data_IF_068223293983
#
_entry.id   IF_068223293983
#
_cell.length_a   1.000
_cell.length_b   1.000
_cell.length_c   1.000
_cell.angle_alpha   90.00
_cell.angle_beta   90.00
_cell.angle_gamma   90.00
#
_symmetry.space_group_name_H-M   'P 1'
#
loop_
_entity.id
_entity.type
_entity.pdbx_description
1 polymer ?
#
# COMPACT_ATOMS: atom_id res chain seq x y z
N UNK A 1 21.93 2.35 -5.33
CA UNK A 1 23.25 2.08 -5.22
C UNK A 1 24.23 2.47 -4.39
N UNK A 2 24.66 1.98 -3.22
CA UNK A 2 25.70 2.12 -2.02
C UNK A 2 27.14 2.06 -2.03
N UNK A 3 27.46 1.18 -3.38
CA UNK A 3 29.02 1.23 -3.31
C UNK A 3 29.28 1.43 -4.97
N UNK A 4 30.36 2.11 -5.62
CA UNK A 4 30.40 2.46 -6.43
C UNK A 4 31.73 2.08 -6.84
N UNK A 5 32.08 1.74 -7.85
CA UNK A 5 33.74 1.14 -8.38
C UNK A 5 33.92 2.24 -8.99
N UNK A 6 35.31 2.93 -8.80
CA UNK A 6 36.19 4.17 -8.92
C UNK A 6 37.35 3.57 -10.25
N UNK A 7 37.32 3.66 -11.11
CA UNK A 7 38.44 3.63 -12.45
C UNK A 7 39.06 4.71 -12.81
N UNK A 8 40.10 4.63 -13.58
CA UNK A 8 41.04 5.39 -14.02
C UNK A 8 41.20 5.42 -15.40
N UNK A 9 41.22 6.17 -16.11
CA UNK A 9 41.61 5.95 -17.56
C UNK A 9 40.73 4.63 -18.49
N UNK A 10 40.71 3.72 -17.85
CA UNK A 10 39.84 2.31 -18.43
C UNK A 10 39.35 1.75 -17.57
N UNK A 11 37.90 1.39 -17.58
CA UNK A 11 37.10 0.62 -16.95
C UNK A 11 38.28 -1.01 -15.97
N UNK A 12 39.05 -1.12 -17.07
CA UNK A 12 39.80 -2.69 -16.48
C UNK A 12 40.88 -1.94 -15.38
N UNK A 13 41.21 -1.07 -15.21
CA UNK A 13 41.61 0.03 -14.24
C UNK A 13 40.55 0.51 -12.98
N UNK A 14 40.16 -0.36 -12.05
CA UNK A 14 39.42 -0.47 -11.20
C UNK A 14 40.46 0.16 -9.95
N UNK A 15 40.70 1.35 -9.78
CA UNK A 15 41.51 1.73 -8.33
C UNK A 15 41.04 1.81 -7.01
N UNK A 16 39.30 1.73 -6.88
CA UNK A 16 39.06 1.34 -5.79
C UNK A 16 37.72 1.18 -5.41
N UNK A 17 37.04 1.13 -4.39
CA UNK A 17 35.18 1.19 -3.99
C UNK A 17 34.83 2.41 -3.51
N UNK A 18 34.32 3.02 -4.12
CA UNK A 18 33.60 4.36 -2.98
C UNK A 18 32.06 3.98 -2.41
N UNK A 19 32.02 3.74 -0.79
CA UNK A 19 30.31 3.61 -0.11
C UNK A 19 29.88 4.81 -0.11
N UNK A 20 28.89 5.38 -0.46
CA UNK A 20 28.12 6.57 -1.15
C UNK A 20 27.90 7.13 0.81
N UNK A 21 28.18 6.26 1.59
CA UNK A 21 27.31 6.44 2.87
C UNK A 21 29.23 7.80 3.82
N UNK A 22 29.78 7.37 3.13
CA UNK A 22 31.28 8.30 3.58
C UNK A 22 31.28 9.49 2.72
N UNK A 23 30.42 9.90 2.29
CA UNK A 23 29.86 11.12 1.49
C UNK A 23 29.16 11.85 2.37
N UNK A 24 28.37 11.25 3.20
CA UNK A 24 27.13 12.19 3.97
C UNK A 24 27.48 13.15 4.91
N UNK A 25 28.78 12.91 5.33
CA UNK A 25 29.36 13.67 6.84
C UNK A 25 30.62 14.34 6.27
N UNK A 26 30.52 14.97 5.18
CA UNK A 26 31.86 16.20 4.62
C UNK A 26 31.28 17.41 4.90
N UNK A 27 32.50 17.80 6.55
CA UNK A 27 32.22 19.55 6.87
C UNK A 27 32.69 20.20 5.52
N UNK A 28 32.02 21.58 5.36
CA UNK A 28 32.29 22.22 4.36
C UNK A 28 34.05 22.72 4.10
N UNK A 29 34.87 22.81 4.76
CA UNK A 29 36.56 22.70 5.08
C UNK A 29 36.70 21.21 4.25
N UNK A 30 36.37 20.26 4.61
CA UNK A 30 36.40 18.73 4.00
C UNK A 30 36.05 18.91 2.74
N UNK A 31 35.18 19.31 1.93
CA UNK A 31 34.69 19.20 0.87
C UNK A 31 35.47 20.29 -0.04
N UNK A 32 36.31 21.13 0.51
CA UNK A 32 36.92 21.79 0.05
C UNK A 32 38.44 21.35 -0.48
N UNK A 33 38.83 20.53 0.42
CA UNK A 33 39.73 19.63 0.55
C UNK A 33 39.88 18.24 0.21
N UNK A 34 38.55 18.21 -0.49
CA UNK A 34 38.09 17.00 -1.03
C UNK A 34 39.12 16.33 -1.90
N UNK A 35 39.43 14.87 -1.37
CA UNK A 35 40.49 14.23 -2.31
C UNK A 35 39.19 12.61 -2.48
N UNK A 36 39.13 12.28 -3.76
CA UNK A 36 38.74 10.98 -3.88
C UNK A 36 39.41 9.97 -3.32
N UNK A 37 40.51 9.65 -3.18
CA UNK A 37 41.54 8.89 -3.20
C UNK A 37 41.59 8.25 -1.45
N UNK A 38 41.71 9.68 -0.99
CA UNK A 38 40.86 9.06 0.58
C UNK A 38 39.95 8.26 1.16
N UNK A 39 38.60 8.20 0.45
CA UNK A 39 37.73 7.56 0.61
C UNK A 39 37.11 6.37 -0.71
N UNK A 40 38.36 5.56 -0.77
CA UNK A 40 38.06 4.62 -1.85
C UNK A 40 38.74 3.22 -1.07
N UNK A 41 38.34 2.05 -0.92
CA UNK A 41 38.53 1.40 -0.21
C UNK A 41 39.24 0.63 -1.37
N UNK A 42 40.35 -0.42 -0.74
CA UNK A 42 40.93 -1.53 -2.30
C UNK A 42 40.26 -2.36 -2.63
N UNK A 43 39.56 -2.43 -3.85
CA UNK A 43 38.45 -3.34 -4.92
C UNK A 43 39.51 -4.58 -4.47
N UNK A 44 38.27 -5.75 -3.95
CA UNK A 44 38.62 -7.08 -4.01
C UNK A 44 38.47 -7.76 -5.42
N UNK A 45 39.49 -8.13 -5.77
CA UNK A 45 39.77 -8.58 -7.55
C UNK A 45 40.18 -9.84 -7.64
N UNK A 46 39.46 -10.70 -8.19
CA UNK A 46 39.05 -12.34 -8.05
C UNK A 46 38.41 -12.93 -9.37
N UNK A 47 39.00 -13.78 -9.90
CA UNK A 47 39.12 -14.07 -11.06
C UNK A 47 37.66 -15.07 -11.67
N UNK A 48 37.22 -14.81 -12.59
CA UNK A 48 36.41 -15.57 -13.35
C UNK A 48 35.73 -17.04 -12.96
N UNK A 49 36.58 -17.38 -13.07
CA UNK A 49 37.28 -18.55 -12.94
C UNK A 49 36.64 -19.47 -11.09
N UNK A 50 36.20 -18.08 -10.03
CA UNK A 50 36.23 -18.23 -8.72
C UNK A 50 34.93 -19.29 -8.89
N UNK A 51 34.55 -20.11 -7.97
CA UNK A 51 33.27 -20.80 -7.54
C UNK A 51 32.80 -19.94 -6.61
N UNK A 52 31.24 -19.23 -7.07
CA UNK A 52 30.49 -18.69 -6.44
C UNK A 52 30.81 -18.93 -4.89
N UNK A 53 30.98 -20.12 -4.48
CA UNK A 53 31.23 -20.59 -3.00
C UNK A 53 32.43 -19.76 -2.10
N UNK A 54 33.50 -19.93 -3.16
CA UNK A 54 34.64 -19.37 -2.44
C UNK A 54 34.86 -18.15 -2.39
N UNK A 55 34.06 -17.08 -3.50
CA UNK A 55 33.62 -15.70 -3.93
C UNK A 55 33.46 -15.40 -2.26
N UNK A 56 31.85 -16.25 -1.73
CA UNK A 56 31.22 -15.77 -1.07
C UNK A 56 32.31 -15.71 0.09
N UNK A 57 32.37 -16.85 0.47
CA UNK A 57 33.74 -17.23 1.60
C UNK A 57 34.69 -15.68 1.69
N UNK A 58 35.19 -15.86 0.94
CA UNK A 58 36.35 -14.62 0.84
C UNK A 58 35.72 -13.02 1.36
N UNK A 59 34.88 -12.66 0.18
CA UNK A 59 33.84 -11.37 0.64
C UNK A 59 33.36 -11.37 2.21
N UNK A 60 32.66 -12.22 2.99
CA UNK A 60 32.88 -12.52 4.02
C UNK A 60 34.31 -12.10 5.06
N UNK A 61 35.15 -13.49 4.71
CA UNK A 61 36.28 -13.08 5.20
C UNK A 61 36.79 -11.76 5.44
N UNK A 62 36.73 -11.00 4.42
CA UNK A 62 37.45 -9.42 4.20
C UNK A 62 36.39 -8.64 4.61
N UNK A 63 34.94 -9.09 4.97
CA UNK A 63 33.85 -8.29 5.29
C UNK A 63 33.56 -6.90 4.19
N UNK A 64 33.93 -7.54 2.87
CA UNK A 64 33.11 -6.80 1.91
C UNK A 64 32.20 -7.20 1.35
N UNK A 65 31.58 -6.49 -0.12
CA UNK A 65 30.38 -6.57 -0.51
C UNK A 65 29.99 -6.82 -2.05
N UNK A 66 31.16 -6.20 -2.69
CA UNK A 66 31.40 -6.46 -3.78
C UNK A 66 32.93 -6.97 -4.31
N UNK A 67 32.77 -7.68 -5.49
CA UNK A 67 34.41 -7.57 -5.98
C UNK A 67 34.48 -7.62 -7.57
N UNK A 68 35.66 -6.95 -7.92
CA UNK A 68 35.96 -6.89 -8.97
C UNK A 68 36.44 -7.86 -9.77
N UNK A 69 35.59 -8.79 -10.85
CA UNK A 69 36.06 -9.83 -11.51
C UNK A 69 37.11 -9.57 -12.61
N UNK A 70 37.94 -10.28 -12.52
CA UNK A 70 39.00 -10.28 -13.59
C UNK A 70 39.05 -11.53 -14.37
N UNK A 71 39.79 -11.23 -16.01
CA UNK A 71 39.77 -11.86 -16.75
C UNK A 71 40.99 -12.65 -16.63
N UNK A 72 41.60 -13.14 -17.60
CA UNK A 72 42.60 -14.01 -17.96
C UNK A 72 43.85 -12.98 -18.77
N UNK A 73 43.68 -11.88 -18.71
CA UNK A 73 44.31 -10.85 -19.59
C UNK A 73 44.84 -10.12 -17.89
N UNK A 74 43.88 -10.18 -17.34
CA UNK A 74 43.53 -8.81 -16.12
C UNK A 74 42.76 -7.81 -16.56
N UNK A 75 42.44 -7.40 -17.08
CA UNK A 75 41.05 -6.81 -17.81
C UNK A 75 39.97 -7.24 -16.26
N UNK A 76 38.85 -6.02 -16.71
CA UNK A 76 37.71 -5.89 -15.80
C UNK A 76 36.42 -6.99 -16.54
N UNK A 77 36.59 -8.02 -16.20
CA UNK A 77 35.42 -8.92 -16.64
C UNK A 77 33.59 -8.52 -16.20
N UNK A 78 33.42 -7.94 -15.31
CA UNK A 78 32.64 -7.92 -14.36
C UNK A 78 32.85 -6.97 -13.34
N UNK A 79 31.23 -6.84 -12.19
CA UNK A 79 31.36 -6.89 -10.77
C UNK A 79 30.76 -7.86 -10.39
N UNK A 80 30.80 -8.86 -9.23
CA UNK A 80 29.92 -9.68 -8.32
C UNK A 80 29.65 -9.24 -7.11
N UNK A 81 28.57 -9.07 -6.54
CA UNK A 81 28.62 -8.83 -5.20
C UNK A 81 28.09 -10.01 -4.16
N UNK A 82 27.71 -9.48 -3.13
CA UNK A 82 27.81 -11.12 -2.31
C UNK A 82 26.36 -11.21 -1.96
N UNK A 83 25.54 -10.51 -2.89
CA UNK A 83 23.98 -11.10 -3.40
C UNK A 83 24.12 -12.19 -4.55
N UNK A 84 24.81 -11.71 -5.49
CA UNK A 84 25.21 -12.73 -6.85
C UNK A 84 25.56 -13.94 -6.12
N UNK A 85 26.84 -13.89 -5.42
CA UNK A 85 27.44 -14.81 -4.76
C UNK A 85 26.44 -16.11 -4.08
N UNK A 86 25.20 -15.51 -3.35
CA UNK A 86 24.26 -16.15 -2.89
C UNK A 86 23.32 -17.03 -3.59
N UNK A 87 22.72 -15.99 -4.95
CA UNK A 87 21.92 -16.81 -5.79
C UNK A 87 22.71 -17.67 -6.59
N UNK A 88 24.05 -17.91 -6.95
CA UNK A 88 24.43 -18.70 -7.41
C UNK A 88 24.39 -19.85 -6.65
N UNK A 89 24.47 -20.12 -5.16
CA UNK A 89 24.32 -20.74 -4.04
C UNK A 89 23.17 -21.85 -3.77
N UNK A 90 21.84 -20.59 -3.90
CA UNK A 90 20.61 -20.93 -3.45
C UNK A 90 19.60 -21.13 -4.67
N UNK A 91 20.53 -20.79 -5.70
CA UNK A 91 19.21 -20.19 -6.68
C UNK A 91 18.96 -18.91 -6.88
N UNK A 92 17.89 -18.83 -8.11
CA UNK A 92 17.09 -17.49 -7.76
C UNK A 92 15.83 -17.71 -6.08
N UNK A 93 15.53 -17.38 -5.55
CA UNK A 93 14.99 -16.70 -4.52
C UNK A 93 13.80 -17.48 -4.76
N UNK A 94 13.19 -18.82 -5.44
CA UNK A 94 11.67 -19.33 -5.75
C UNK A 94 11.29 -18.86 -4.11
N UNK A 95 10.15 -18.31 -4.12
CA UNK A 95 9.03 -17.98 -3.13
C UNK A 95 7.95 -18.58 -3.22
N UNK A 96 7.52 -19.23 -2.00
CA UNK A 96 6.77 -20.57 -1.84
C UNK A 96 4.96 -19.87 -2.80
N UNK A 97 5.10 -19.01 -3.71
CA UNK A 97 3.99 -18.18 -4.01
C UNK A 97 3.88 -18.10 -5.27
N UNK A 98 5.15 -19.24 -6.11
CA UNK A 98 4.83 -19.24 -7.33
C UNK A 98 3.47 -20.33 -7.44
N UNK A 99 2.11 -19.92 -7.95
CA UNK A 99 1.27 -20.57 -7.75
C UNK A 99 1.50 -21.91 -8.67
N UNK A 100 0.17 -23.14 -8.39
CA UNK A 100 0.56 -23.86 -9.25
C UNK A 100 -0.59 -23.27 -10.57
N UNK A 101 -0.55 -23.16 -11.64
CA UNK A 101 -1.67 -22.99 -12.33
C UNK A 101 -2.27 -23.67 -12.98
N UNK A 102 -3.94 -23.18 -12.39
CA UNK A 102 -5.06 -24.22 -12.16
C UNK A 102 -5.86 -24.03 -13.81
N UNK A 103 -6.14 -24.81 -14.57
CA UNK A 103 -6.73 -24.81 -16.14
C UNK A 103 -7.65 -23.52 -15.94
N UNK A 104 -7.87 -22.74 -16.44
CA UNK A 104 -8.64 -21.53 -16.39
C UNK A 104 -10.24 -21.93 -17.08
N UNK A 105 -10.40 -23.24 -17.66
CA UNK A 105 -11.25 -23.98 -18.12
C UNK A 105 -11.94 -25.26 -18.24
N UNK A 106 -12.54 -25.49 -17.85
CA UNK A 106 -13.38 -27.35 -17.01
C UNK A 106 -14.18 -27.62 -18.73
N UNK A 107 -13.72 -29.03 -19.26
CA UNK A 107 -14.88 -29.60 -20.45
C UNK A 107 -15.61 -29.81 -19.82
N UNK A 108 -17.06 -29.51 -20.06
CA UNK A 108 -18.30 -29.68 -19.75
C UNK A 108 -19.05 -30.89 -20.50
N UNK A 109 -18.42 -31.31 -21.75
CA UNK A 109 -19.38 -31.87 -23.06
C UNK A 109 -17.93 -31.98 -24.14
N UNK A 110 -19.00 -32.35 -25.47
CA UNK A 110 -17.65 -32.34 -26.36
C UNK A 110 -17.31 -31.15 -27.13
N UNK A 111 -18.00 -30.35 -27.35
CA UNK A 111 -17.61 -29.09 -27.48
C UNK A 111 -18.42 -27.92 -26.69
N UNK A 112 -18.56 -28.61 -25.38
CA UNK A 112 -19.07 -27.48 -24.32
C UNK A 112 -18.07 -27.17 -22.89
N UNK A 113 -17.29 -26.19 -23.22
CA UNK A 113 -16.67 -25.73 -22.07
C UNK A 113 -16.94 -24.85 -20.75
N UNK A 114 -16.97 -24.68 -19.64
CA UNK A 114 -16.48 -23.72 -18.50
C UNK A 114 -15.67 -22.77 -18.38
N UNK A 115 -16.00 -21.85 -18.91
CA UNK A 115 -14.78 -20.82 -18.85
C UNK A 115 -14.61 -20.15 -17.29
N UNK A 116 -13.64 -19.69 -16.96
CA UNK A 116 -13.19 -18.39 -15.56
C UNK A 116 -13.47 -17.11 -16.82
N UNK A 117 -14.04 -16.03 -16.01
CA UNK A 117 -14.74 -14.94 -16.64
C UNK A 117 -13.01 -13.93 -17.28
N UNK A 118 -12.19 -14.35 -16.17
CA UNK A 118 -10.88 -13.62 -16.07
C UNK A 118 -10.13 -14.53 -17.22
N UNK A 119 -10.35 -15.70 -18.07
CA UNK A 119 -9.32 -16.13 -19.00
C UNK A 119 -9.32 -15.19 -19.61
N UNK A 120 -7.99 -15.03 -20.53
CA UNK A 120 -7.68 -14.33 -21.29
C UNK A 120 -8.59 -14.08 -22.96
N UNK A 121 -8.49 -13.47 -23.28
CA UNK A 121 -9.10 -13.79 -24.89
C UNK A 121 -7.84 -14.43 -25.75
N UNK A 122 -6.73 -13.88 -25.87
CA UNK A 122 -5.80 -13.80 -26.72
C UNK A 122 -5.56 -16.10 -26.46
N UNK A 123 -5.61 -16.32 -25.06
CA UNK A 123 -5.42 -17.95 -24.74
C UNK A 123 -6.86 -18.57 -25.21
N UNK A 124 -7.86 -18.07 -25.07
CA UNK A 124 -9.46 -18.06 -25.54
C UNK A 124 -9.14 -18.88 -27.32
N UNK A 125 -8.39 -17.63 -27.62
CA UNK A 125 -8.15 -17.87 -29.43
C UNK A 125 -7.55 -18.76 -29.64
N UNK A 126 -6.62 -18.64 -29.21
CA UNK A 126 -5.65 -19.89 -28.92
C UNK A 126 -6.20 -21.23 -29.08
N UNK A 127 -6.41 -21.51 -27.86
CA UNK A 127 -6.88 -22.59 -27.16
C UNK A 127 -8.06 -23.43 -27.88
N UNK A 128 -9.04 -22.50 -28.16
CA UNK A 128 -10.36 -23.55 -28.70
C UNK A 128 -10.39 -22.82 -30.64
N UNK A 129 -9.02 -22.65 -31.08
CA UNK A 129 -9.53 -21.86 -32.32
C UNK A 129 -10.16 -20.79 -32.69
N UNK A 130 -10.19 -19.86 -31.99
CA UNK A 130 -11.66 -19.09 -32.22
C UNK A 130 -11.29 -17.59 -32.87
N UNK A 131 -11.87 -16.95 -33.29
CA UNK A 131 -11.28 -15.60 -34.01
C UNK A 131 -12.93 -14.53 -33.13
N UNK A 132 -12.29 -13.87 -31.94
CA UNK A 132 -13.25 -12.90 -31.44
C UNK A 132 -13.14 -11.62 -31.61
N UNK A 133 -13.97 -10.67 -32.20
CA UNK A 133 -13.85 -9.34 -32.78
C UNK A 133 -12.92 -8.44 -31.34
N UNK A 134 -11.72 -8.24 -31.74
CA UNK A 134 -11.03 -6.97 -31.36
C UNK A 134 -11.46 -6.14 -30.59
N UNK A 135 -11.59 -6.08 -29.29
CA UNK A 135 -12.29 -4.26 -28.57
C UNK A 135 -10.77 -4.41 -27.58
N UNK A 136 -11.09 -3.64 -26.90
CA UNK A 136 -10.12 -2.66 -25.50
C UNK A 136 -10.64 -4.35 -24.45
N UNK A 137 -11.17 -5.27 -24.77
CA UNK A 137 -11.32 -5.89 -23.37
C UNK A 137 -10.10 -6.81 -23.38
N UNK A 138 -9.40 -7.66 -22.27
CA UNK A 138 -8.32 -8.26 -22.25
C UNK A 138 -8.75 -9.99 -21.69
N UNK A 139 -10.15 -10.33 -21.24
CA UNK A 139 -10.88 -10.86 -20.58
C UNK A 139 -11.79 -11.14 -21.57
N UNK A 140 -12.42 -12.81 -21.42
CA UNK A 140 -13.63 -13.23 -22.27
C UNK A 140 -14.99 -12.75 -21.41
N UNK A 141 -14.96 -12.51 -19.80
CA UNK A 141 -16.31 -11.31 -19.36
C UNK A 141 -16.14 -10.05 -19.51
N UNK A 142 -14.94 -9.52 -20.24
CA UNK A 142 -15.15 -7.96 -20.46
C UNK A 142 -15.14 -7.67 -21.77
N UNK A 143 -15.22 -8.71 -22.52
CA UNK A 143 -15.54 -8.67 -24.13
C UNK A 143 -17.17 -8.89 -23.97
N UNK A 144 -17.47 -9.72 -23.72
CA UNK A 144 -19.25 -10.34 -22.91
C UNK A 144 -19.84 -8.73 -22.52
N UNK A 145 -19.21 -8.35 -21.37
CA UNK A 145 -19.65 -6.87 -21.18
C UNK A 145 -19.65 -5.78 -21.82
N UNK A 146 -18.64 -5.53 -22.52
CA UNK A 146 -18.66 -4.87 -23.46
C UNK A 146 -19.97 -5.06 -25.02
N UNK A 147 -19.80 -6.15 -25.26
CA UNK A 147 -21.10 -6.56 -25.92
C UNK A 147 -22.34 -5.80 -25.61
N UNK A 148 -22.77 -6.70 -24.23
CA UNK A 148 -24.11 -6.68 -23.50
C UNK A 148 -24.39 -5.16 -23.04
N UNK A 149 -23.32 -4.15 -22.91
CA UNK A 149 -23.24 -2.90 -22.31
C UNK A 149 -23.69 -3.19 -20.82
N UNK A 150 -23.19 -4.13 -20.09
CA UNK A 150 -24.39 -4.20 -18.85
C UNK A 150 -22.85 -5.95 -18.90
N UNK A 151 -23.74 -6.12 -17.36
CA UNK A 151 -23.16 -7.58 -16.88
C UNK A 151 -24.44 -8.45 -17.53
N UNK A 152 -23.87 -9.60 -18.27
CA UNK A 152 -25.23 -9.88 -18.63
C UNK A 152 -25.99 -11.21 -17.74
N UNK A 153 -27.37 -11.56 -17.80
CA UNK A 153 -27.89 -12.11 -17.54
C UNK A 153 -28.05 -13.59 -16.98
N UNK A 154 -27.92 -14.31 -15.62
CA UNK A 154 -27.71 -16.29 -15.86
C UNK A 154 -28.90 -16.39 -16.97
N UNK A 155 -27.90 -16.99 -18.04
CA UNK A 155 -28.62 -17.95 -19.17
C UNK A 155 -28.77 -16.83 -20.46
N UNK A 156 -28.67 -15.44 -20.60
CA UNK A 156 -28.29 -14.96 -21.44
C UNK A 156 -27.24 -15.50 -22.21
N UNK A 157 -27.02 -15.33 -23.55
CA UNK A 157 -26.29 -15.82 -24.62
C UNK A 157 -25.56 -14.42 -25.42
N UNK A 158 -24.50 -14.82 -25.66
CA UNK A 158 -24.29 -13.78 -26.82
C UNK A 158 -23.65 -14.74 -28.22
N UNK A 159 -24.03 -14.67 -29.22
CA UNK A 159 -23.47 -15.36 -30.74
C UNK A 159 -22.39 -14.88 -31.32
N UNK A 160 -21.18 -15.50 -31.17
CA UNK A 160 -20.03 -15.08 -32.26
C UNK A 160 -20.42 -15.87 -33.56
N UNK A 161 -19.45 -15.82 -34.60
CA UNK A 161 -18.90 -16.45 -36.19
C UNK A 161 -18.95 -18.20 -35.65
N UNK A 162 -18.30 -18.54 -34.51
CA UNK A 162 -17.72 -19.90 -34.15
C UNK A 162 -17.83 -20.41 -33.04
N UNK A 163 -18.55 -19.40 -32.18
CA UNK A 163 -18.59 -19.82 -30.86
C UNK A 163 -20.29 -19.17 -30.18
N UNK A 164 -20.59 -19.80 -28.87
CA UNK A 164 -22.16 -19.26 -28.58
C UNK A 164 -21.53 -19.23 -26.72
N UNK A 165 -21.59 -18.02 -26.35
CA UNK A 165 -21.32 -18.00 -24.79
C UNK A 165 -22.57 -17.37 -24.17
N UNK A 166 -22.52 -18.20 -22.96
CA UNK A 166 -23.45 -18.33 -22.28
C UNK A 166 -23.38 -18.12 -20.83
N UNK A 167 -23.66 -17.03 -20.19
CA UNK A 167 -23.45 -16.99 -18.48
C UNK A 167 -24.18 -18.13 -17.34
N UNK A 168 -23.29 -19.22 -17.31
CA UNK A 168 -23.46 -20.33 -16.72
C UNK A 168 -24.42 -20.26 -15.17
N UNK A 169 -23.33 -19.54 -14.36
CA UNK A 169 -23.76 -18.96 -13.06
C UNK A 169 -22.99 -17.76 -12.30
N UNK A 170 -24.20 -17.16 -11.60
CA UNK A 170 -23.67 -15.88 -11.28
C UNK A 170 -22.92 -16.09 -9.56
N UNK A 171 -22.88 -17.25 -9.25
CA UNK A 171 -22.36 -16.71 -7.89
C UNK A 171 -20.62 -16.35 -8.00
N UNK A 172 -21.01 -15.43 -7.42
CA UNK A 172 -19.76 -14.48 -7.03
C UNK A 172 -18.47 -15.31 -6.41
N UNK A 173 -17.62 -15.62 -6.82
CA UNK A 173 -17.09 -16.39 -6.34
C UNK A 173 -16.88 -15.86 -4.47
N UNK A 174 -16.85 -16.49 -3.74
CA UNK A 174 -16.68 -16.00 -2.06
C UNK A 174 -15.56 -15.44 -1.89
N UNK A 175 -15.44 -14.55 -1.76
CA UNK A 175 -14.50 -13.23 -1.18
C UNK A 175 -13.89 -14.03 0.02
N UNK A 176 -13.04 -14.43 0.46
CA UNK A 176 -12.78 -14.26 1.49
C UNK A 176 -11.87 -12.85 2.01
N UNK A 177 -11.89 -12.67 3.26
CA UNK A 177 -11.62 -11.52 3.94
C UNK A 177 -11.20 -11.87 5.04
N UNK A 178 -9.95 -10.98 5.58
CA UNK A 178 -9.31 -11.60 6.84
C UNK A 178 -10.65 -10.82 7.52
N UNK A 179 -10.80 -11.16 9.07
CA UNK A 179 -11.52 -10.35 9.48
C UNK A 179 -10.70 -10.00 11.03
N UNK A 180 -10.48 -8.78 11.46
CA UNK A 180 -9.64 -8.62 13.00
C UNK A 180 -11.21 -8.18 13.43
N UNK A 181 -11.58 -9.15 14.68
CA UNK A 181 -12.49 -8.60 15.20
C UNK A 181 -12.45 -7.60 16.37
N UNK A 182 -11.00 -7.18 16.66
CA UNK A 182 -10.34 -6.13 17.52
C UNK A 182 -10.52 -5.98 18.76
N UNK A 183 -10.65 -5.28 19.95
CA UNK A 183 -10.63 -5.37 21.21
C UNK A 183 -11.43 -4.36 21.64
N UNK A 184 -11.80 -4.66 23.10
CA UNK A 184 -13.23 -3.62 23.46
C UNK A 184 -14.55 -4.00 22.57
N UNK A 185 -14.95 -2.60 22.35
CA UNK A 185 -16.23 -2.84 21.57
C UNK A 185 -16.13 -3.34 20.20
N UNK A 186 -15.06 -4.01 19.94
CA UNK A 186 -14.68 -4.17 18.74
C UNK A 186 -15.83 -5.65 17.72
N UNK A 187 -15.85 -6.80 19.17
CA UNK A 187 -16.88 -7.96 18.48
C UNK A 187 -18.61 -7.39 18.50
N UNK A 188 -18.80 -6.65 19.31
CA UNK A 188 -20.27 -6.08 19.14
C UNK A 188 -20.58 -5.06 18.01
N UNK A 189 -19.43 -4.68 17.10
CA UNK A 189 -19.35 -3.55 16.56
C UNK A 189 -19.04 -4.38 15.17
N UNK A 190 -18.39 -5.33 14.95
CA UNK A 190 -18.28 -6.45 14.24
C UNK A 190 -19.51 -7.38 13.87
N UNK A 191 -20.34 -7.86 14.64
CA UNK A 191 -21.34 -8.76 14.75
C UNK A 191 -22.22 -8.10 13.89
N UNK A 192 -22.83 -6.64 14.64
CA UNK A 192 -23.71 -5.92 13.74
C UNK A 192 -23.59 -6.04 12.17
N UNK A 193 -21.91 -5.23 11.90
CA UNK A 193 -22.06 -5.27 10.43
C UNK A 193 -21.63 -6.38 10.07
N UNK A 194 -21.41 -7.93 10.28
CA UNK A 194 -21.49 -8.82 9.69
C UNK A 194 -22.94 -9.04 9.52
N UNK A 195 -23.66 -8.82 9.96
CA UNK A 195 -25.18 -8.97 10.54
C UNK A 195 -25.64 -8.47 8.64
N UNK A 196 -25.55 -6.94 9.07
CA UNK A 196 -25.67 -6.34 7.90
C UNK A 196 -25.53 -6.40 6.66
N UNK A 197 -24.16 -6.85 6.66
CA UNK A 197 -23.48 -7.33 5.12
C UNK A 197 -24.06 -8.65 4.43
N UNK A 198 -24.31 -9.83 5.63
CA UNK A 198 -25.63 -11.23 5.48
C UNK A 198 -26.69 -10.65 4.73
N UNK A 199 -27.26 -10.10 5.70
CA UNK A 199 -28.73 -9.88 5.37
C UNK A 199 -28.68 -8.55 3.48
N UNK A 200 -27.19 -7.96 3.36
CA UNK A 200 -27.17 -7.63 1.94
C UNK A 200 -27.22 -8.86 1.22
N UNK A 201 -26.80 -9.96 1.14
CA UNK A 201 -26.01 -11.02 0.54
C UNK A 201 -25.21 -10.73 -0.08
N UNK A 202 -23.98 -10.08 0.63
CA UNK A 202 -22.70 -9.82 0.01
C UNK A 202 -22.14 -11.55 -0.05
N UNK A 203 -21.44 -11.37 -0.66
CA UNK A 203 -20.74 -13.20 -1.07
C UNK A 203 -19.46 -12.91 -0.52
N UNK A 204 -19.33 -13.22 0.53
CA UNK A 204 -17.93 -12.81 1.22
C UNK A 204 -18.13 -13.93 2.43
N UNK A 205 -16.73 -14.13 2.71
CA UNK A 205 -16.14 -15.53 3.43
C UNK A 205 -15.34 -14.31 4.92
N UNK A 206 -15.18 -14.88 5.75
CA UNK A 206 -14.57 -14.45 6.58
C UNK A 206 -13.71 -15.17 7.73
N UNK A 207 -12.10 -15.17 7.53
CA UNK A 207 -11.12 -15.74 8.30
C UNK A 207 -10.75 -14.70 9.34
N UNK A 208 -11.50 -15.66 10.34
CA UNK A 208 -10.94 -14.91 11.85
C UNK A 208 -9.49 -14.93 12.07
N UNK A 209 -8.97 -13.48 11.85
CA UNK A 209 -7.64 -13.24 12.38
C UNK A 209 -7.50 -12.57 14.08
N UNK A 210 -6.61 -12.96 14.81
CA UNK A 210 -7.05 -12.76 16.47
C UNK A 210 -5.32 -11.89 16.59
N UNK A 211 -5.42 -10.78 16.76
CA UNK A 211 -4.37 -9.56 16.94
C UNK A 211 -4.60 -9.09 18.26
N UNK A 212 -3.46 -7.77 18.75
CA UNK A 212 -3.87 -7.47 19.96
C UNK A 212 -3.47 -7.98 21.22
N UNK A 213 -3.79 -7.91 22.62
CA UNK A 213 -3.53 -9.00 23.79
C UNK A 213 -3.75 -10.09 23.60
N UNK A 214 -5.46 -10.64 22.85
CA UNK A 214 -5.29 -12.00 22.78
C UNK A 214 -4.45 -12.49 22.27
N UNK A 215 -3.61 -12.20 21.09
CA UNK A 215 -2.70 -12.77 19.94
C UNK A 215 -1.25 -12.62 21.01
N UNK A 216 -1.01 -11.55 21.72
CA UNK A 216 0.43 -11.54 22.86
C UNK A 216 -0.14 -12.32 23.84
N UNK A 217 -0.80 -12.71 24.19
CA UNK A 217 -1.08 -13.40 25.47
C UNK A 217 -1.06 -15.09 25.06
N UNK A 218 -1.28 -15.68 23.69
CA UNK A 218 -2.01 -17.12 23.14
C UNK A 218 -0.50 -17.62 22.77
N UNK A 219 0.22 -16.12 21.75
CA UNK A 219 1.03 -16.31 20.51
C UNK A 219 2.74 -15.73 21.32
N UNK A 220 2.68 -14.74 22.13
CA UNK A 220 3.56 -14.13 22.65
C UNK A 220 3.79 -12.70 21.75
N UNK A 221 3.26 -12.48 20.17
CA UNK A 221 2.99 -11.46 19.38
C UNK A 221 1.32 -10.87 19.93
N UNK A 222 1.67 -9.57 19.64
CA UNK A 222 0.25 -8.95 19.69
C UNK A 222 -0.16 -8.83 17.63
N UNK A 223 0.79 -9.24 16.72
CA UNK A 223 0.48 -8.95 15.21
C UNK A 223 1.50 -10.51 14.97
N UNK A 224 1.27 -11.70 15.19
CA UNK A 224 1.42 -12.59 14.62
C UNK A 224 1.64 -12.91 13.29
N UNK A 225 2.82 -13.42 12.45
CA UNK A 225 2.87 -13.92 10.94
C UNK A 225 1.58 -14.23 10.61
N UNK A 226 1.26 -15.64 10.81
CA UNK A 226 0.07 -16.12 10.49
C UNK A 226 -0.92 -15.28 10.03
N UNK A 227 -1.61 -14.06 10.56
CA UNK A 227 -2.25 -12.50 10.24
C UNK A 227 -1.74 -12.08 9.32
N UNK A 228 -0.55 -11.54 9.05
CA UNK A 228 0.14 -10.69 8.13
C UNK A 228 0.07 -11.93 6.48
N UNK A 229 0.34 -13.06 6.54
CA UNK A 229 -0.08 -14.54 5.60
C UNK A 229 -1.68 -14.44 5.35
N UNK A 230 -2.15 -14.22 6.02
CA UNK A 230 -3.55 -14.10 6.30
C UNK A 230 -4.10 -12.88 5.45
N UNK A 231 -3.52 -11.98 5.65
CA UNK A 231 -3.87 -10.72 4.71
C UNK A 231 -3.37 -10.48 3.15
N UNK A 232 -2.12 -10.99 3.07
CA UNK A 232 -1.03 -10.82 1.95
C UNK A 232 -1.76 -12.05 1.34
N UNK A 233 -2.42 -13.21 1.48
CA UNK A 233 -3.33 -14.63 0.85
C UNK A 233 -4.15 -13.80 0.12
N UNK A 234 -5.12 -13.09 1.20
CA UNK A 234 -6.80 -12.48 1.06
C UNK A 234 -6.56 -11.29 0.15
N UNK A 235 -5.60 -10.70 0.29
CA UNK A 235 -5.28 -9.02 -0.13
C UNK A 235 -5.94 -8.26 0.13
N UNK A 236 -7.08 -8.76 1.07
CA UNK A 236 -8.34 -7.62 1.56
C UNK A 236 -8.52 -8.07 3.27
N UNK A 237 -8.56 -6.88 4.30
CA UNK A 237 -9.02 -7.28 5.45
C UNK A 237 -9.65 -6.33 6.08
N UNK A 238 -10.80 -6.24 6.78
CA UNK A 238 -11.65 -5.47 7.85
C UNK A 238 -11.47 -5.32 9.28
N UNK A 239 -11.04 -4.86 10.25
CA UNK A 239 -10.38 -4.78 11.05
C UNK A 239 -11.40 -3.40 11.98
N UNK A 240 -11.53 -4.16 13.09
CA UNK A 240 -12.39 -2.96 14.26
C UNK A 240 -10.98 -2.63 14.88
N UNK A 241 -11.84 -1.24 15.88
CA UNK A 241 -10.12 -1.26 16.65
C UNK A 241 -9.24 -2.07 17.58
N UNK A 242 -8.26 -1.99 17.61
CA UNK A 242 -7.45 -2.62 18.24
C UNK A 242 -6.03 -1.78 19.47
N UNK A 243 -6.69 -2.24 20.68
CA UNK A 243 -5.59 -1.68 21.40
C UNK A 243 -4.34 -1.74 21.49
N UNK A 244 -3.39 -0.52 21.73
CA UNK A 244 -1.99 -1.02 21.88
C UNK A 244 -1.76 -0.59 23.31
N UNK A 245 -0.72 -1.86 24.08
CA UNK A 245 -0.67 -1.67 25.28
C UNK A 245 0.43 0.10 25.70
N UNK A 246 -0.13 0.78 26.75
CA UNK A 246 0.77 1.61 27.25
C UNK A 246 1.91 1.38 27.90
N UNK A 247 2.99 1.67 27.71
CA UNK A 247 4.07 1.27 28.11
C UNK A 247 5.53 0.60 27.27
N UNK A 248 7.15 0.72 27.24
CA UNK A 248 8.03 0.15 26.95
C UNK A 248 7.90 -0.26 25.44
N UNK A 249 8.34 0.40 24.43
CA UNK A 249 8.78 -0.06 23.64
C UNK A 249 8.61 -0.64 22.09
N UNK A 250 7.04 -1.40 22.34
CA UNK A 250 6.55 -1.66 21.32
C UNK A 250 5.66 -0.93 19.95
N UNK A 251 5.85 -0.58 18.95
CA UNK A 251 5.49 -0.02 17.97
C UNK A 251 3.69 -0.25 18.20
N UNK A 252 2.58 0.43 17.51
CA UNK A 252 1.19 0.52 17.68
C UNK A 252 0.99 -0.72 16.76
N UNK A 253 -0.15 -2.14 16.98
CA UNK A 253 -0.09 -2.83 16.13
C UNK A 253 -0.34 -2.33 14.60
N UNK A 254 -1.58 -1.20 15.08
CA UNK A 254 -1.83 -0.53 13.85
C UNK A 254 -0.70 0.07 12.84
N UNK A 255 0.82 0.69 13.39
CA UNK A 255 1.81 0.97 13.05
C UNK A 255 2.29 -0.28 12.21
N UNK A 256 2.65 -1.20 13.11
CA UNK A 256 3.49 -2.38 12.46
C UNK A 256 2.33 -2.85 11.55
N UNK A 257 1.28 -2.87 11.59
CA UNK A 257 0.36 -3.32 10.21
C UNK A 257 0.62 -2.73 8.89
N UNK A 258 0.86 -1.97 8.84
CA UNK A 258 1.05 -0.52 8.06
C UNK A 258 2.49 -0.65 7.39
N UNK A 259 3.07 -0.60 8.42
CA UNK A 259 4.58 -0.68 7.60
C UNK A 259 5.04 -2.46 7.50
N UNK A 260 4.67 -3.32 7.48
CA UNK A 260 4.56 -4.90 7.18
C UNK A 260 3.98 -5.18 5.71
N UNK A 261 2.93 -4.47 5.61
CA UNK A 261 2.12 -4.84 4.30
C UNK A 261 2.08 -3.63 3.36
N UNK A 262 2.85 -2.63 3.72
CA UNK A 262 2.94 -1.38 2.76
C UNK A 262 2.29 -0.62 2.50
N UNK A 263 1.21 -0.29 3.57
CA UNK A 263 0.07 0.11 3.07
C UNK A 263 0.18 1.81 2.82
N UNK A 264 0.96 2.19 1.91
CA UNK A 264 1.50 3.70 2.06
C UNK A 264 0.24 4.62 2.21
N UNK A 265 -0.88 4.30 1.61
CA UNK A 265 -2.34 5.31 1.76
C UNK A 265 -2.94 5.22 2.32
N UNK A 266 -3.37 6.34 3.71
CA UNK A 266 -4.20 5.79 4.68
C UNK A 266 -5.31 7.09 3.59
N UNK A 267 -6.58 6.50 3.54
CA UNK A 267 -7.81 7.03 2.82
C UNK A 267 -9.13 7.29 3.70
N UNK A 268 -9.35 8.44 3.59
CA UNK A 268 -10.46 8.70 4.82
C UNK A 268 -11.34 9.46 4.36
N UNK A 269 -12.40 9.32 3.60
CA UNK A 269 -13.70 9.83 3.29
C UNK A 269 -14.49 10.43 4.63
N UNK A 270 -14.77 12.14 4.73
CA UNK A 270 -15.22 12.59 5.42
C UNK A 270 -16.82 13.23 5.14
N UNK A 271 -17.98 12.90 5.32
CA UNK A 271 -18.76 12.96 4.56
C UNK A 271 -20.21 13.35 5.59
N UNK A 272 -20.62 14.49 5.71
CA UNK A 272 -22.09 14.01 6.56
C UNK A 272 -23.25 12.99 6.44
N UNK A 273 -23.21 12.30 7.46
CA UNK A 273 -24.26 11.33 6.86
C UNK A 273 -26.14 11.96 7.34
N UNK A 274 -26.70 11.95 6.38
CA UNK A 274 -27.97 12.36 6.97
C UNK A 274 -29.05 11.81 7.79
N UNK A 275 -29.41 12.86 8.76
CA UNK A 275 -30.08 12.44 9.73
C UNK A 275 -29.33 12.12 11.08
N UNK A 276 -27.98 12.77 10.75
CA UNK A 276 -26.96 12.84 12.05
C UNK A 276 -27.09 14.12 12.25
N UNK A 277 -27.56 14.47 13.54
CA UNK A 277 -26.62 15.87 14.33
C UNK A 277 -25.67 16.20 14.52
N UNK A 278 -24.91 16.77 13.24
CA UNK A 278 -23.39 17.48 13.80
C UNK A 278 -23.17 19.01 13.31
N UNK A 279 -22.34 19.76 13.60
CA UNK A 279 -22.26 20.96 13.85
C UNK A 279 -22.02 21.52 12.20
N UNK A 280 -21.58 20.81 11.53
CA UNK A 280 -21.65 21.09 9.82
C UNK A 280 -22.99 20.43 9.47
N UNK A 281 -23.05 20.68 8.21
CA UNK A 281 -23.76 20.28 7.44
C UNK A 281 -23.42 20.58 6.00
N UNK A 282 -23.39 19.07 5.07
CA UNK A 282 -23.15 19.32 3.34
C UNK A 282 -21.67 18.85 3.58
N UNK A 283 -20.97 18.13 4.68
CA UNK A 283 -19.51 18.32 4.21
C UNK A 283 -19.42 16.96 3.47
N UNK A 284 -18.51 17.11 2.03
CA UNK A 284 -18.20 15.97 1.54
C UNK A 284 -16.78 16.33 0.96
N UNK A 285 -15.66 15.65 2.12
CA UNK A 285 -14.57 16.03 1.30
C UNK A 285 -13.34 14.48 1.91
N UNK A 286 -12.43 14.34 1.26
CA UNK A 286 -11.51 13.14 1.18
C UNK A 286 -10.31 13.59 2.24
N UNK A 287 -9.85 12.67 2.81
CA UNK A 287 -8.56 13.08 3.45
C UNK A 287 -7.66 11.58 3.01
N UNK A 288 -6.26 12.18 2.22
CA UNK A 288 -5.40 11.14 1.63
C UNK A 288 -4.24 11.43 2.38
N UNK A 289 -3.66 10.65 3.22
CA UNK A 289 -2.53 10.65 4.04
C UNK A 289 -1.34 8.94 3.49
N UNK A 290 -0.01 10.33 3.29
CA UNK A 290 1.09 9.86 3.30
C UNK A 290 1.14 8.48 4.40
N UNK A 291 1.47 7.08 4.43
CA UNK A 291 1.23 6.48 5.57
C UNK A 291 2.95 5.68 6.22
N UNK A 292 4.12 6.16 5.43
CA UNK A 292 5.08 5.35 5.60
C UNK A 292 6.11 5.75 5.91
N UNK A 293 6.23 7.39 6.48
CA UNK A 293 7.40 8.09 6.23
C UNK A 293 6.55 8.70 7.16
N UNK A 294 7.41 10.41 7.42
CA UNK A 294 7.73 11.22 8.65
C UNK A 294 7.78 10.93 9.89
N UNK A 295 7.74 11.91 10.97
CA UNK A 295 7.70 11.65 12.33
C UNK A 295 6.83 10.49 13.02
N UNK A 296 6.08 9.64 12.04
CA UNK A 296 5.71 8.45 12.08
C UNK A 296 7.21 6.99 12.49
N UNK A 297 7.83 7.12 11.43
CA UNK A 297 9.05 6.33 11.72
C UNK A 297 9.55 6.20 13.19
N UNK A 298 9.11 7.17 14.05
CA UNK A 298 9.80 7.05 15.33
C UNK A 298 11.10 7.20 15.74
N UNK A 299 11.92 7.36 14.64
CA UNK A 299 13.28 7.97 14.93
C UNK A 299 13.55 8.99 15.46
N UNK A 300 14.08 8.63 17.09
CA UNK A 300 14.34 9.55 17.93
C UNK A 300 15.69 9.40 18.49
N UNK A 301 16.49 10.13 19.40
CA UNK A 301 17.14 9.75 19.98
C UNK A 301 17.80 10.93 21.14
N UNK A 302 18.55 10.93 22.11
CA UNK A 302 19.01 11.51 23.42
C UNK A 302 20.47 11.89 22.74
N UNK A 303 20.45 13.57 22.42
CA UNK A 303 22.10 13.92 22.04
C UNK A 303 22.76 13.63 23.26
N UNK A 304 21.95 14.38 24.17
CA UNK A 304 22.62 14.74 25.52
C UNK A 304 21.46 14.35 26.89
N UNK A 305 22.02 14.15 27.98
CA UNK A 305 20.86 14.62 28.77
C UNK A 305 20.15 15.76 28.84
N UNK A 306 18.19 15.46 28.68
CA UNK A 306 18.10 16.62 28.49
C UNK A 306 17.56 17.66 26.74
N UNK A 307 18.47 16.33 26.04
CA UNK A 307 18.11 17.22 24.35
C UNK A 307 17.77 16.17 23.78
N UNK A 308 16.36 15.93 23.01
CA UNK A 308 15.97 15.17 22.17
C UNK A 308 15.93 15.69 21.14
N UNK A 309 16.17 14.77 19.73
CA UNK A 309 16.05 14.87 18.68
C UNK A 309 14.71 14.10 17.76
N UNK A 310 14.06 14.75 17.11
CA UNK A 310 13.32 13.80 16.34
C UNK A 310 13.40 13.76 14.86
N UNK A 311 13.79 12.57 14.26
CA UNK A 311 13.85 13.13 12.77
C UNK A 311 12.77 12.69 11.82
N UNK A 312 12.48 13.85 10.83
CA UNK A 312 11.63 13.72 9.94
C UNK A 312 11.81 13.12 8.83
N UNK A 313 11.67 11.84 8.09
CA UNK A 313 11.86 11.30 6.88
C UNK A 313 11.12 12.30 5.87
N UNK A 314 11.46 12.00 4.78
CA UNK A 314 10.61 12.85 3.59
C UNK A 314 11.29 12.13 2.60
N UNK A 315 10.46 11.26 1.63
CA UNK A 315 11.76 10.94 0.29
C UNK A 315 10.41 11.09 -0.46
N UNK A 316 11.52 11.60 -1.74
CA UNK A 316 10.51 11.49 -3.21
C UNK A 316 9.60 10.11 -3.77
N UNK A 317 10.19 9.33 -3.53
CA UNK A 317 9.63 7.98 -3.67
C UNK A 317 7.97 7.75 -3.47
N UNK A 318 8.27 8.29 -2.09
CA UNK A 318 6.79 7.86 -1.06
C UNK A 318 6.08 9.09 -1.21
N UNK A 319 6.46 10.12 -1.53
CA UNK A 319 5.77 11.57 -1.97
C UNK A 319 4.75 11.75 -3.09
N UNK A 320 5.79 10.79 -4.14
CA UNK A 320 5.25 10.74 -5.48
C UNK A 320 4.47 9.49 -5.84
N UNK A 321 4.41 8.82 -4.79
CA UNK A 321 3.57 7.99 -4.72
C UNK A 321 1.96 8.05 -3.95
N UNK A 322 2.38 8.52 -2.91
CA UNK A 322 0.78 8.74 -2.70
C UNK A 322 -0.08 10.42 -3.28
N UNK A 323 1.38 11.27 -4.03
CA UNK A 323 0.41 12.10 -5.18
C UNK A 323 -0.10 11.84 -5.72
N UNK A 324 0.50 10.50 -6.74
CA UNK A 324 -0.13 10.22 -7.93
C UNK A 324 -1.16 8.76 -7.61
N UNK A 325 -1.38 8.29 -6.03
CA UNK A 325 -2.35 7.83 -5.72
C UNK A 325 -4.22 8.77 -5.37
N UNK A 326 -3.50 9.90 -5.43
CA UNK A 326 -4.37 10.76 -4.91
C UNK A 326 -5.36 11.62 -6.40
N UNK A 327 -4.10 12.00 -7.23
CA UNK A 327 -4.78 12.20 -8.24
C UNK A 327 -5.62 11.00 -9.49
N UNK A 328 -4.76 10.31 -9.05
CA UNK A 328 -6.02 8.67 -9.86
C UNK A 328 -6.99 8.62 -9.33
N UNK A 329 -7.06 8.36 -7.74
CA UNK A 329 -8.47 8.79 -6.82
C UNK A 329 -9.50 9.77 -7.22
N UNK A 330 -9.05 10.79 -7.46
CA UNK A 330 -9.52 12.13 -7.76
C UNK A 330 -10.39 12.01 -9.26
N UNK A 331 -9.62 11.25 -10.10
CA UNK A 331 -10.15 10.99 -11.36
C UNK A 331 -11.28 9.44 -11.62
N UNK A 332 -11.15 8.80 -10.09
CA UNK A 332 -11.67 7.82 -10.53
C UNK A 332 -13.35 8.24 -10.08
N UNK A 333 -12.97 8.66 -8.66
CA UNK A 333 -14.11 9.36 -8.00
C UNK A 333 -15.23 10.68 -8.36
N UNK A 334 -14.42 10.97 -9.31
CA UNK A 334 -15.17 12.64 -10.12
C UNK A 334 -14.89 13.64 -9.48
N UNK A 335 -13.51 13.60 -8.62
CA UNK A 335 -13.37 14.69 -7.38
C UNK A 335 -12.45 15.93 -8.74
N UNK A 336 -12.93 17.17 -7.75
CA UNK A 336 -12.12 18.48 -9.20
C UNK A 336 -10.94 19.28 -8.30
N UNK A 337 -10.81 18.64 -7.06
CA UNK A 337 -9.79 19.51 -6.34
C UNK A 337 -8.89 18.60 -5.49
N UNK A 338 -7.35 19.07 -5.78
CA UNK A 338 -6.86 18.45 -4.68
C UNK A 338 -6.10 19.67 -3.96
N UNK A 339 -5.72 19.89 -2.75
CA UNK A 339 -5.25 20.44 -2.17
C UNK A 339 -4.14 19.81 -0.81
N UNK A 340 -3.16 20.27 -1.46
CA UNK A 340 -1.74 19.65 -0.68
C UNK A 340 -1.49 20.40 1.02
N UNK A 341 -1.61 20.07 1.59
CA UNK A 341 -1.20 20.22 2.85
C UNK A 341 0.27 20.28 3.51
N UNK A 342 0.60 21.33 4.17
CA UNK A 342 2.40 21.12 4.37
C UNK A 342 2.97 22.35 5.47
N UNK A 343 3.86 22.25 5.60
CA UNK A 343 4.69 23.36 6.28
C UNK A 343 5.84 24.08 5.58
N UNK A 344 5.65 23.79 4.47
CA UNK A 344 7.12 24.25 3.61
C UNK A 344 7.75 25.69 3.99
N UNK A 345 7.06 27.06 4.91
CA UNK A 345 7.34 28.00 4.82
C UNK A 345 8.58 27.65 5.83
N UNK A 346 8.60 26.68 6.79
CA UNK A 346 9.28 26.75 7.83
C UNK A 346 10.56 25.44 7.42
N UNK A 347 9.69 24.56 7.19
CA UNK A 347 10.52 23.18 6.67
C UNK A 347 10.64 22.81 5.39
N UNK A 348 11.77 24.32 4.90
CA UNK A 348 12.00 23.97 3.56
C UNK A 348 12.49 22.89 2.62
N UNK A 349 13.22 21.77 3.33
CA UNK A 349 13.52 20.75 2.36
C UNK A 349 12.91 19.81 2.93
N UNK A 350 12.28 19.03 3.67
CA UNK A 350 11.09 18.45 4.05
C UNK A 350 9.66 18.17 3.34
N UNK A 351 8.89 19.22 3.78
CA UNK A 351 8.05 19.92 3.35
C UNK A 351 8.27 20.58 1.68
N UNK A 352 9.00 21.05 1.44
CA UNK A 352 9.77 21.13 0.02
C UNK A 352 9.35 20.00 -0.52
N UNK A 353 10.00 19.15 -0.49
CA UNK A 353 10.75 18.18 -1.00
C UNK A 353 8.81 17.54 -1.73
N UNK A 354 8.34 17.20 -0.74
CA UNK A 354 7.07 16.64 -0.69
C UNK A 354 6.01 17.58 -1.51
N UNK A 355 5.92 18.72 -1.61
CA UNK A 355 5.54 20.10 -2.31
C UNK A 355 5.64 19.91 -3.59
N UNK A 356 7.08 20.00 -4.26
CA UNK A 356 7.51 19.87 -5.00
C UNK A 356 7.24 18.56 -6.30
N UNK A 357 6.51 17.21 -5.21
CA UNK A 357 6.54 16.25 -5.77
C UNK A 357 5.17 15.95 -6.24
N UNK A 358 4.62 16.57 -5.31
CA UNK A 358 3.14 16.92 -5.73
C UNK A 358 2.87 17.88 -6.76
N UNK A 359 3.11 19.12 -6.94
CA UNK A 359 3.31 19.99 -8.50
C UNK A 359 3.79 19.18 -9.31
N UNK A 360 4.98 18.51 -9.39
CA UNK A 360 5.26 17.70 -10.69
C UNK A 360 4.59 16.59 -11.28
N UNK A 361 3.51 15.64 -9.92
CA UNK A 361 2.35 14.87 -10.65
C UNK A 361 1.61 15.94 -11.28
N UNK A 362 1.02 17.07 -10.34
CA UNK A 362 -0.66 17.29 -10.85
C UNK A 362 0.03 17.88 -11.79
N UNK A 363 1.00 18.37 -12.59
CA UNK A 363 1.20 18.55 -14.26
C UNK A 363 0.82 17.60 -15.22
N UNK A 364 0.77 16.15 -15.02
CA UNK A 364 -0.02 14.97 -15.77
C UNK A 364 -1.41 15.19 -15.25
N UNK A 365 -2.17 16.06 -14.46
CA UNK A 365 -3.68 16.00 -14.36
C UNK A 365 -3.82 16.93 -14.52
N UNK A 366 -4.13 18.22 -15.69
CA UNK A 366 -4.59 19.89 -15.87
C UNK A 366 -6.16 19.58 -15.84
N UNK A 367 -7.01 18.73 -15.92
CA UNK A 367 -8.22 18.53 -15.26
C UNK A 367 -8.67 18.52 -13.71
N UNK A 368 -8.30 18.30 -12.67
CA UNK A 368 -7.73 18.32 -11.62
C UNK A 368 -7.40 19.98 -11.27
N UNK A 369 -8.13 20.26 -10.28
CA UNK A 369 -7.62 21.52 -9.89
C UNK A 369 -6.37 21.32 -8.72
N UNK A 370 -5.36 21.76 -8.72
CA UNK A 370 -4.53 21.42 -7.60
C UNK A 370 -3.65 22.55 -7.10
N UNK A 371 -3.98 22.80 -5.96
CA UNK A 371 -3.51 24.36 -5.00
C UNK A 371 -2.77 23.48 -3.64
N UNK A 372 -2.18 24.59 -3.00
CA UNK A 372 -1.47 23.59 -1.82
C UNK A 372 -2.06 24.57 -0.39
N UNK A 373 -1.99 24.70 0.42
CA UNK A 373 -1.63 25.24 2.07
C UNK A 373 -0.77 24.63 2.88
N UNK A 374 -0.82 26.10 3.85
CA UNK A 374 0.16 25.67 5.05
C UNK A 374 -0.65 24.71 5.72
N UNK A 375 -0.44 23.89 7.02
CA UNK A 375 -1.38 23.21 7.87
C UNK A 375 -2.05 24.21 8.59
N UNK A 376 -1.15 24.87 8.98
CA UNK A 376 -2.59 26.23 9.84
C UNK A 376 -3.67 27.00 9.75
N UNK A 377 -3.27 27.41 8.25
CA UNK A 377 -4.56 28.03 7.76
C UNK A 377 -5.10 26.98 7.37
N UNK A 378 -4.90 25.93 6.68
CA UNK A 378 -5.34 24.89 6.24
C UNK A 378 -6.76 24.46 7.57
N UNK A 379 -6.39 24.12 8.68
CA UNK A 379 -6.83 23.77 9.89
C UNK A 379 -7.91 24.90 10.18
N UNK A 380 -7.44 26.03 9.82
CA UNK A 380 -8.54 27.46 10.50
C UNK A 380 -9.49 27.61 9.52
N UNK A 381 -9.32 27.13 8.11
CA UNK A 381 -10.23 27.24 6.88
C UNK A 381 -11.29 25.75 6.87
N UNK A 382 -11.10 24.36 7.63
CA UNK A 382 -11.31 23.87 7.46
C UNK A 382 -12.75 23.86 8.42
N UNK A 383 -12.49 24.26 9.48
CA UNK A 383 -13.53 25.08 10.55
C UNK A 383 -14.29 26.23 10.21
N UNK A 384 -14.11 27.07 9.56
CA UNK A 384 -14.55 28.09 9.11
C UNK A 384 -15.51 27.79 7.76
N UNK A 385 -14.99 27.18 6.88
CA UNK A 385 -15.75 26.77 5.54
C UNK A 385 -14.82 26.09 5.04
N UNK A 386 -15.34 24.88 5.39
CA UNK A 386 -15.01 23.47 4.77
C UNK A 386 -15.45 22.98 3.04
N UNK A 387 -16.01 23.67 2.58
CA UNK A 387 -16.82 23.24 1.20
C UNK A 387 -15.93 23.83 0.62
N UNK A 388 -14.74 24.63 1.12
CA UNK A 388 -13.60 24.87 -0.19
C UNK A 388 -12.58 23.98 -0.66
N UNK A 389 -13.21 22.83 0.41
CA UNK A 389 -11.85 21.34 0.19
C UNK A 389 -12.82 20.20 -0.43
N UNK A 390 -12.13 19.64 -1.28
CA UNK A 390 -12.01 18.51 -2.32
C UNK A 390 -11.30 17.10 -1.42
N UNK A 391 -10.50 17.20 -2.22
CA UNK A 391 -9.30 16.41 -1.96
C UNK A 391 -8.43 17.12 -1.09
N UNK A 392 -7.39 16.56 0.47
CA UNK A 392 -6.78 16.66 1.33
C UNK A 392 -5.50 15.79 0.73
N UNK A 393 -4.37 16.14 0.30
CA UNK A 393 -3.27 15.48 0.20
C UNK A 393 -2.33 16.15 1.45
N UNK A 394 -1.74 14.85 2.03
CA UNK A 394 -0.86 15.17 3.38
C UNK A 394 0.08 14.25 3.76
N UNK A 395 1.14 14.76 4.41
CA UNK A 395 2.11 13.65 5.22
C UNK A 395 1.44 13.39 6.14
N UNK A 396 2.61 12.33 6.49
CA UNK A 396 1.82 11.43 7.71
C UNK A 396 1.11 12.02 9.04
N UNK A 397 2.13 12.94 10.02
CA UNK A 397 1.59 13.91 10.88
C UNK A 397 0.58 14.84 10.77
N UNK A 398 0.62 15.57 9.95
CA UNK A 398 -0.95 15.91 9.35
C UNK A 398 -1.65 15.46 9.28
N UNK A 399 -1.86 14.47 7.99
CA UNK A 399 -3.09 13.62 8.11
C UNK A 399 -3.56 13.17 9.09
N UNK A 400 -2.91 12.79 10.26
CA UNK A 400 -3.40 12.10 11.60
C UNK A 400 -4.77 12.90 12.14
N UNK A 401 -3.72 14.36 12.41
CA UNK A 401 -4.38 15.49 12.90
C UNK A 401 -5.59 16.01 12.24
N UNK A 402 -5.46 15.74 11.18
CA UNK A 402 -6.60 16.82 10.05
C UNK A 402 -7.39 15.94 9.55
N UNK A 403 -7.11 14.51 9.48
CA UNK A 403 -8.07 13.67 9.15
C UNK A 403 -9.06 13.04 10.85
N UNK A 404 -8.63 13.37 11.43
CA UNK A 404 -9.67 14.05 13.12
C UNK A 404 -10.59 14.58 13.72
N UNK A 405 -9.84 15.68 12.91
CA UNK A 405 -10.28 16.87 13.40
C UNK A 405 -11.29 17.18 12.24
N UNK A 406 -11.46 16.85 10.68
CA UNK A 406 -12.32 16.59 9.60
C UNK A 406 -13.03 15.20 10.21
N UNK A 407 -13.00 14.96 10.85
CA UNK A 407 -14.47 13.59 11.49
C UNK A 407 -15.27 14.37 12.42
N UNK A 408 -14.38 15.44 13.44
CA UNK A 408 -15.25 16.50 14.16
C UNK A 408 -16.18 17.16 13.55
N UNK A 409 -16.20 17.66 12.01
CA UNK A 409 -16.68 18.30 11.26
C UNK A 409 -18.02 17.65 11.01
N UNK A 410 -18.37 16.16 10.74
CA UNK A 410 -19.55 15.60 10.73
C UNK A 410 -19.80 15.03 11.67
N UNK A 411 -19.50 15.18 13.02
CA UNK A 411 -20.05 14.40 14.01
C UNK A 411 -19.05 13.33 14.84
N UNK A 412 -18.17 13.31 14.76
CA UNK A 412 -16.59 12.35 15.16
C UNK A 412 -16.61 11.47 14.60
N UNK A 413 -15.36 10.98 15.21
CA UNK A 413 -14.98 9.51 14.74
C UNK A 413 -15.82 8.13 14.23
N UNK A 414 -16.96 8.62 15.39
CA UNK A 414 -17.49 7.27 15.44
C UNK A 414 -18.79 6.75 13.70
N UNK A 415 -18.12 8.18 13.24
CA UNK A 415 -18.97 8.11 11.79
C UNK A 415 -17.73 8.03 10.65
N UNK A 416 -17.02 7.98 10.67
CA UNK A 416 -15.75 7.89 9.46
C UNK A 416 -15.03 6.88 9.27
N UNK A 417 -15.14 6.39 7.92
CA UNK A 417 -14.58 5.33 7.79
C UNK A 417 -13.27 5.34 7.56
N UNK A 418 -12.19 4.10 7.25
CA UNK A 418 -10.88 4.73 6.98
C UNK A 418 -10.42 3.23 6.37
N UNK A 419 -9.70 3.20 5.20
CA UNK A 419 -9.10 2.22 4.85
C UNK A 419 -7.14 2.58 4.59
N UNK A 420 -6.69 1.51 4.69
CA UNK A 420 -4.81 1.45 4.13
C UNK A 420 -4.72 0.89 3.74
N UNK A 421 -4.17 1.73 2.37
CA UNK A 421 -4.42 0.84 0.67
C UNK A 421 -2.63 0.87 0.57
N UNK A 422 -2.38 -0.36 0.22
CA UNK A 422 -0.63 -0.89 -0.49
C UNK A 422 -0.85 -1.28 -1.66
N UNK A 423 0.23 -2.04 -2.45
CA UNK A 423 0.25 -2.17 -3.69
C UNK A 423 -0.30 -3.78 -3.67
N UNK A 424 -0.43 -4.72 -2.62
CA UNK A 424 -0.60 -5.86 -2.80
C UNK A 424 -1.67 -6.71 -1.79
N UNK A 425 -2.14 -5.32 -0.70
CA UNK A 425 -3.33 -5.70 0.49
C UNK A 425 -3.96 -4.33 0.40
N UNK A 426 -4.97 -4.22 0.92
CA UNK A 426 -6.15 -3.54 1.88
C UNK A 426 -6.53 -3.47 3.46
N UNK A 427 -6.35 -2.76 3.85
CA UNK A 427 -7.24 -2.80 5.74
C UNK A 427 -8.30 -1.59 5.58
N UNK A 428 -9.36 -2.62 5.80
CA UNK A 428 -10.55 -1.59 5.85
C UNK A 428 -10.42 -1.64 7.52
N UNK A 429 -10.73 -0.32 8.29
CA UNK A 429 -10.97 0.16 9.74
C UNK A 429 -11.83 0.46 10.08
N UNK A 430 -11.97 0.70 11.19
CA UNK A 430 -12.86 1.77 12.27
C UNK A 430 -11.60 2.02 12.65
N UNK A 431 -12.06 3.76 12.82
CA UNK A 431 -11.10 4.91 13.19
C UNK A 431 -11.23 5.06 14.87
N UNK A 432 -11.63 4.72 15.11
CA UNK A 432 -12.27 5.26 16.41
C UNK A 432 -11.53 4.28 17.82
N UNK A 433 -11.47 4.06 19.13
CA UNK A 433 -10.52 3.21 19.57
C UNK A 433 -11.63 2.41 20.38
N UNK A 434 -10.97 1.72 21.06
CA UNK A 434 -11.37 0.30 21.58
C UNK A 434 -12.55 0.79 22.78
N UNK A 435 -12.57 1.59 23.28
CA UNK A 435 -13.87 1.89 24.17
C UNK A 435 -14.58 0.96 25.51
N UNK A 436 -13.15 0.52 26.40
CA UNK A 436 -13.23 -0.38 27.08
C UNK A 436 -14.52 -0.54 28.23
N UNK A 437 -15.21 0.38 28.36
CA UNK A 437 -15.58 1.27 29.65
C UNK A 437 -17.26 0.50 29.01
N UNK A 438 -17.56 0.68 27.40
CA UNK A 438 -18.69 0.39 27.36
C UNK A 438 -19.24 -0.68 26.29
N UNK A 439 -17.65 -1.59 26.38
CA UNK A 439 -17.50 -2.81 25.40
C UNK A 439 -18.61 -4.08 26.36
N UNK A 440 -19.37 -4.82 25.53
CA UNK A 440 -20.28 -5.97 25.48
C UNK A 440 -21.61 -5.22 26.42
N UNK A 441 -22.03 -4.00 26.05
CA UNK A 441 -23.06 -3.37 26.82
C UNK A 441 -24.63 -3.23 25.32
N UNK A 442 -23.52 -3.13 24.18
CA UNK A 442 -24.77 -3.06 23.03
C UNK A 442 -24.93 -1.66 22.58
N UNK A 443 -24.32 -0.41 23.29
CA UNK A 443 -24.61 0.64 22.79
C UNK A 443 -23.49 1.19 21.87
N UNK A 444 -22.25 0.80 21.35
CA UNK A 444 -21.97 1.10 20.74
C UNK A 444 -21.78 1.49 18.97
N UNK A 445 -21.94 2.22 18.20
CA UNK A 445 -22.00 2.89 17.06
C UNK A 445 -21.13 2.24 16.10
N UNK A 446 -22.11 1.08 14.99
CA UNK A 446 -21.45 0.37 14.23
C UNK A 446 -20.89 1.15 12.79
N UNK A 447 -21.47 2.23 12.77
CA UNK A 447 -21.29 3.16 11.53
C UNK A 447 -19.49 3.20 11.02
N UNK A 448 -19.03 3.53 11.85
CA UNK A 448 -17.51 3.97 11.32
C UNK A 448 -17.08 2.53 10.40
N UNK A 449 -17.59 1.27 10.87
CA UNK A 449 -17.06 0.04 10.77
C UNK A 449 -17.82 -0.83 9.47
N UNK A 450 -18.82 0.10 9.54
CA UNK A 450 -20.01 -0.28 8.36
C UNK A 450 -19.78 0.30 7.40
N UNK A 451 -19.50 1.31 7.38
CA UNK A 451 -18.70 2.12 6.31
C UNK A 451 -17.45 2.11 5.49
N UNK A 452 -16.68 1.52 6.51
CA UNK A 452 -15.19 0.85 5.89
C UNK A 452 -15.30 -0.15 5.57
N UNK A 453 -16.30 -1.32 5.81
CA UNK A 453 -17.22 -1.96 4.80
C UNK A 453 -17.54 -2.11 3.28
N UNK A 454 -18.58 -0.73 3.63
CA UNK A 454 -18.99 -0.41 2.06
C UNK A 454 -17.69 0.02 1.22
N UNK A 455 -16.53 0.77 1.92
CA UNK A 455 -15.51 1.27 1.38
C UNK A 455 -14.59 -0.08 0.49
N UNK A 456 -14.38 -1.09 1.68
CA UNK A 456 -14.25 -2.42 1.15
C UNK A 456 -14.95 -3.28 -0.20
N UNK A 457 -16.20 -2.96 0.26
CA UNK A 457 -17.32 -3.54 -1.25
C UNK A 457 -16.99 -2.74 -2.19
N UNK A 458 -16.53 -1.93 -2.32
CA UNK A 458 -16.19 -0.49 -3.90
C UNK A 458 -15.01 -1.60 -4.22
N UNK A 459 -13.97 -1.59 -3.25
CA UNK A 459 -12.64 -1.55 -3.76
C UNK A 459 -12.67 -3.23 -4.44
N UNK A 460 -13.40 -4.58 -3.66
CA UNK A 460 -13.62 -5.41 -4.15
C UNK A 460 -14.18 -5.67 -5.05
N UNK A 461 -14.79 -4.81 -5.93
CA UNK A 461 -15.28 -4.46 -7.14
C UNK A 461 -17.31 -5.33 -6.74
N UNK A 462 -17.58 -4.98 -5.59
CA UNK A 462 -18.76 -5.12 -5.32
C UNK A 462 -19.93 -3.72 -5.06
N UNK A 463 -19.56 -3.13 -6.01
CA UNK A 463 -20.33 -1.70 -5.75
C UNK A 463 -22.19 -1.97 -5.37
N UNK A 464 -22.56 -2.86 -5.98
CA UNK A 464 -23.78 -2.84 -5.91
C UNK A 464 -24.45 -2.94 -4.40
N UNK A 465 -23.48 -4.19 -3.84
CA UNK A 465 -23.72 -4.41 -2.25
C UNK A 465 -23.65 -3.47 -1.74
N UNK A 466 -22.14 -2.47 -1.99
CA UNK A 466 -21.88 -0.97 -0.96
C UNK A 466 -23.30 -0.05 -1.49
N UNK A 467 -24.12 -0.19 -2.48
CA UNK A 467 -24.86 1.07 -2.90
C UNK A 467 -26.15 0.57 -1.99
N UNK A 468 -26.40 -1.26 -1.78
CA UNK A 468 -27.69 -1.21 -1.17
C UNK A 468 -27.44 -0.79 0.04
N UNK A 469 -26.00 -0.93 0.99
CA UNK A 469 -26.33 -1.15 2.48
C UNK A 469 -26.06 0.87 2.79
#
# INVERSE_FOLDING_TARGET
LSRLPVYRGSLDNVVGILHAKDLFDLSDEEERKFSLGRYLDPPLREPEVKRAEDLFREMRRRRTHMAVVVDEHGGTAGIATIEDALEELLGPIQDEFDEEETPGFVAAGDRTFLLEGSYRLDDVEEQFGLSLPRDEAETIAGHLMLRFGRIPRKGERWKGRRAEFSRMTSQPRERVVTLIRGDGIGPEVTDAVLAILDAAGAPLDFEDAVVGRKAEEEEGDPLPARVIESIRRNRVALKAPVGTPIGKGFSSVNVRLRQTLELFANLRPVKTVPGIPARYQGVDLVVIRENTEDLYSGLEHVVVPGVVESLKIITEVASTRIARFAFEYAKREGRRRITAVHKANIMKLSDGLFLDCFRRVAAGYPEIAADDRIVDAACMRLVLNPDIFDVLLLENLYGDIVSDLAAGLVGGLGLVPGANLGREAAVFEAVHGTAPDIAGTGQANPTALLLSAVLMLRHIDLPTYAETI
#
